data_IF_304235855851
#
_entry.id   IF_304235855851
#
_cell.length_a   1.000
_cell.length_b   1.000
_cell.length_c   1.000
_cell.angle_alpha   90.00
_cell.angle_beta   90.00
_cell.angle_gamma   90.00
#
_symmetry.space_group_name_H-M   'P 1'
#
loop_
_entity.id
_entity.type
_entity.pdbx_description
1 polymer ?
#
# COMPACT_ATOMS: atom_id res chain seq x y z
N UNK A 1 11.73 8.59 -18.24
CA UNK A 1 12.44 7.85 -17.69
C UNK A 1 12.06 6.87 -16.53
N UNK A 2 12.23 5.45 -16.44
CA UNK A 2 11.51 4.90 -14.83
C UNK A 2 12.18 5.99 -13.60
N UNK A 3 11.23 5.76 -12.42
CA UNK A 3 12.10 6.25 -11.45
C UNK A 3 11.27 5.53 -10.73
N UNK A 4 11.80 5.79 -9.30
CA UNK A 4 11.35 4.98 -8.21
C UNK A 4 9.72 4.63 -7.92
N UNK A 5 9.17 5.44 -8.35
CA UNK A 5 7.83 6.13 -8.06
C UNK A 5 6.89 4.85 -9.02
N UNK A 6 7.46 4.89 -10.44
CA UNK A 6 6.96 4.67 -11.83
C UNK A 6 8.12 3.84 -12.27
N UNK A 7 8.70 2.58 -11.66
CA UNK A 7 9.52 1.44 -12.22
C UNK A 7 9.50 0.83 -13.20
N UNK A 8 9.06 1.49 -14.25
CA UNK A 8 8.49 1.10 -15.83
C UNK A 8 8.54 2.55 -16.70
N UNK A 9 8.80 2.28 -17.85
CA UNK A 9 8.34 3.44 -18.70
C UNK A 9 7.44 2.99 -19.88
N UNK A 10 6.61 2.09 -19.72
CA UNK A 10 5.73 0.95 -20.40
C UNK A 10 4.24 1.18 -19.85
N UNK A 11 4.08 2.60 -20.02
CA UNK A 11 2.50 2.90 -19.22
C UNK A 11 2.14 3.56 -20.29
N UNK A 12 0.67 3.41 -19.91
CA UNK A 12 -0.49 4.61 -20.84
C UNK A 12 -0.63 5.78 -20.84
N UNK A 13 -1.31 6.14 -19.15
CA UNK A 13 -1.52 7.00 -18.92
C UNK A 13 -1.73 7.03 -16.95
N UNK A 14 -1.87 7.90 -16.62
CA UNK A 14 -1.68 8.14 -14.83
C UNK A 14 -1.63 9.34 -14.00
N UNK A 15 -1.84 9.42 -12.80
CA UNK A 15 -1.71 10.77 -12.11
C UNK A 15 -0.48 10.48 -11.25
N UNK A 16 0.27 12.13 -11.09
CA UNK A 16 1.01 11.90 -9.38
C UNK A 16 0.54 13.35 -8.96
N UNK A 17 0.82 12.72 -7.32
CA UNK A 17 1.06 14.36 -6.39
C UNK A 17 2.39 14.86 -6.44
N UNK A 18 3.78 14.28 -7.49
CA UNK A 18 4.84 14.47 -7.49
C UNK A 18 5.43 15.49 -8.11
N UNK A 19 5.63 16.66 -8.12
CA UNK A 19 5.54 18.14 -9.18
C UNK A 19 7.09 17.67 -9.50
N UNK A 20 7.51 17.35 -9.06
CA UNK A 20 8.81 17.04 -9.76
C UNK A 20 9.55 15.91 -11.05
N UNK A 21 8.42 14.71 -11.01
CA UNK A 21 7.81 13.94 -12.08
C UNK A 21 7.20 14.23 -13.76
N UNK A 22 7.91 14.78 -14.02
CA UNK A 22 7.06 14.83 -15.57
C UNK A 22 7.63 14.07 -16.57
N UNK A 23 6.14 13.88 -16.91
CA UNK A 23 5.82 13.00 -18.01
C UNK A 23 4.72 13.40 -18.71
N UNK A 24 4.54 13.71 -20.06
CA UNK A 24 3.50 13.86 -20.80
C UNK A 24 2.08 13.08 -20.70
N UNK A 25 2.60 11.74 -20.38
CA UNK A 25 0.95 10.96 -19.99
C UNK A 25 0.88 10.59 -18.31
N UNK A 26 1.29 11.50 -17.67
CA UNK A 26 1.04 11.82 -16.21
C UNK A 26 0.31 13.67 -16.06
N UNK A 27 -0.62 12.96 -15.39
CA UNK A 27 -2.04 14.45 -14.38
C UNK A 27 -1.19 14.76 -13.27
N UNK A 28 -0.86 15.62 -13.39
CA UNK A 28 -0.11 16.59 -11.93
C UNK A 28 -0.90 16.93 -11.57
N UNK A 29 -1.59 16.07 -10.24
CA UNK A 29 -2.69 16.85 -9.11
C UNK A 29 -2.72 17.33 -8.33
N UNK A 30 -3.10 17.99 -7.11
CA UNK A 30 -2.84 18.00 -6.01
C UNK A 30 -2.77 17.17 -4.85
N UNK A 31 -2.22 17.09 -3.55
CA UNK A 31 -1.97 16.02 -2.54
C UNK A 31 -3.48 16.76 -2.07
N UNK A 32 -4.74 16.58 -1.69
CA UNK A 32 -5.75 16.39 -1.31
C UNK A 32 -6.66 15.33 -1.56
N UNK A 33 -8.26 15.28 -0.68
CA UNK A 33 -9.13 14.13 -0.78
C UNK A 33 -9.75 14.33 -2.23
N UNK A 34 -10.05 15.27 -2.34
CA UNK A 34 -10.83 15.88 -3.81
C UNK A 34 -9.90 15.13 -4.96
N UNK A 35 -8.95 15.21 -5.35
CA UNK A 35 -8.04 15.49 -6.24
C UNK A 35 -7.99 13.98 -6.44
N UNK A 36 -7.46 12.91 -5.24
CA UNK A 36 -7.05 11.35 -5.38
C UNK A 36 -8.44 11.16 -5.01
N UNK A 37 -9.66 10.92 -5.08
CA UNK A 37 -10.53 10.62 -5.17
C UNK A 37 -11.31 10.09 -3.75
N UNK A 38 -10.72 10.47 -2.36
CA UNK A 38 -10.59 9.81 -1.11
C UNK A 38 -12.25 9.51 -0.75
N UNK A 39 -12.13 8.51 0.17
CA UNK A 39 -13.68 7.76 0.36
C UNK A 39 -13.49 6.65 1.39
N UNK A 40 -14.68 7.04 1.78
CA UNK A 40 -14.46 5.99 3.32
C UNK A 40 -13.48 5.92 3.93
N UNK A 41 -13.09 7.45 4.69
CA UNK A 41 -12.24 7.83 5.21
C UNK A 41 -12.70 7.97 7.08
N UNK A 42 -11.83 7.40 7.60
CA UNK A 42 -12.00 6.63 9.35
C UNK A 42 -12.29 8.25 9.91
N UNK A 43 -13.41 8.55 11.01
CA UNK A 43 -14.18 9.49 11.01
C UNK A 43 -12.90 9.74 12.35
N UNK A 44 -11.96 9.16 13.40
CA UNK A 44 -11.53 9.07 14.91
C UNK A 44 -10.01 9.60 14.51
N UNK A 45 -9.65 9.42 13.29
CA UNK A 45 -7.93 9.60 12.57
C UNK A 45 -8.27 10.56 11.63
N UNK A 46 -7.43 11.39 11.79
CA UNK A 46 -6.95 12.31 10.44
C UNK A 46 -5.30 12.41 9.76
N UNK A 47 -5.85 13.10 8.45
CA UNK A 47 -4.72 12.88 7.49
C UNK A 47 -3.95 14.06 7.28
N UNK A 48 -3.70 15.33 8.45
CA UNK A 48 -3.91 16.25 7.80
C UNK A 48 -2.20 16.91 7.05
N UNK A 49 -2.84 17.44 5.70
CA UNK A 49 -1.38 18.01 5.11
C UNK A 49 -0.91 19.20 5.55
N UNK A 50 0.28 18.73 5.72
CA UNK A 50 1.92 19.29 6.79
C UNK A 50 2.48 19.90 5.60
N UNK A 51 3.58 20.50 6.00
CA UNK A 51 5.26 20.88 5.45
C UNK A 51 5.71 19.82 6.18
N UNK A 52 6.36 18.25 5.61
CA UNK A 52 7.58 17.58 6.29
C UNK A 52 8.47 18.45 7.13
N UNK A 53 8.77 17.27 7.86
CA UNK A 53 10.39 17.79 8.97
C UNK A 53 11.55 17.38 7.52
N UNK A 54 12.44 18.45 7.72
CA UNK A 54 13.55 18.42 6.88
C UNK A 54 14.35 16.72 6.58
N UNK A 55 14.33 16.24 5.59
CA UNK A 55 14.78 14.84 5.46
C UNK A 55 16.20 15.19 5.34
N UNK A 56 17.01 14.22 5.96
CA UNK A 56 18.50 13.96 5.87
C UNK A 56 18.30 12.97 4.48
N UNK A 57 19.59 13.99 4.01
CA UNK A 57 19.75 13.53 2.74
C UNK A 57 19.47 12.86 1.69
N UNK A 58 18.57 12.75 0.61
CA UNK A 58 18.03 11.28 0.25
C UNK A 58 18.76 11.37 -1.42
N UNK A 59 19.10 12.36 -1.81
CA UNK A 59 19.79 12.47 -3.63
C UNK A 59 18.30 12.60 -4.10
N UNK A 60 17.33 12.33 -3.54
CA UNK A 60 15.78 12.80 -4.20
C UNK A 60 15.46 14.44 -3.62
N UNK A 61 14.95 15.10 -4.69
CA UNK A 61 14.20 15.99 -4.22
C UNK A 61 13.15 15.95 -3.21
N UNK A 62 13.64 16.53 -1.66
CA UNK A 62 11.92 16.19 -1.05
C UNK A 62 10.74 16.98 -1.57
N UNK A 63 9.84 15.99 -0.47
CA UNK A 63 8.33 16.43 -1.33
C UNK A 63 7.78 17.67 -0.57
N UNK A 64 7.60 18.79 -1.14
CA UNK A 64 7.15 20.04 -0.42
C UNK A 64 5.75 19.65 1.06
N UNK A 65 4.78 18.80 0.40
CA UNK A 65 3.75 18.57 1.18
C UNK A 65 3.70 17.10 1.73
N UNK A 66 3.49 16.66 3.02
CA UNK A 66 2.73 15.51 3.21
C UNK A 66 1.22 15.31 3.76
N UNK A 67 0.72 14.16 3.61
CA UNK A 67 -0.11 13.76 4.91
C UNK A 67 0.47 13.12 5.87
N UNK A 68 0.19 13.60 7.58
CA UNK A 68 1.16 12.92 8.42
C UNK A 68 -0.14 12.04 9.37
N UNK A 69 0.39 10.86 9.36
CA UNK A 69 0.32 10.22 10.41
C UNK A 69 0.34 10.10 11.45
N UNK A 70 -0.39 10.84 12.87
CA UNK A 70 0.34 10.70 14.27
C UNK A 70 -0.21 9.46 14.92
N UNK A 71 0.81 8.67 15.58
CA UNK A 71 0.47 7.65 16.60
C UNK A 71 0.67 7.51 17.89
N UNK A 72 -0.20 8.36 18.80
CA UNK A 72 -0.17 8.80 20.24
C UNK A 72 -0.04 7.62 20.90
N UNK A 73 0.88 7.67 21.90
CA UNK A 73 1.29 6.98 23.01
C UNK A 73 0.05 5.60 22.88
N UNK A 74 0.31 4.22 23.34
CA UNK A 74 -0.78 3.14 23.42
C UNK A 74 -1.75 3.20 22.02
N UNK A 75 -1.84 3.59 21.24
CA UNK A 75 -2.39 3.28 19.94
C UNK A 75 -2.32 2.38 18.98
N UNK A 76 -3.62 1.40 18.86
CA UNK A 76 -2.98 -0.12 18.29
C UNK A 76 -3.62 -0.06 16.90
N UNK A 77 -4.64 -0.20 16.78
CA UNK A 77 -5.97 -0.76 15.69
C UNK A 77 -6.97 0.76 15.49
N UNK A 78 -7.49 1.13 14.51
CA UNK A 78 -8.34 1.67 14.36
C UNK A 78 -9.68 2.22 15.23
N UNK A 79 -10.26 0.94 16.16
CA UNK A 79 -10.98 0.19 16.52
C UNK A 79 -10.55 0.62 18.13
N UNK A 80 -9.52 0.21 18.30
CA UNK A 80 -9.17 0.53 19.58
C UNK A 80 -9.25 1.57 20.46
N UNK A 81 -9.54 1.62 21.72
CA UNK A 81 -9.56 2.68 22.45
C UNK A 81 -9.15 4.10 21.97
N UNK A 82 -7.69 4.03 22.04
CA UNK A 82 -6.66 5.18 21.45
C UNK A 82 -6.77 5.07 20.26
N UNK A 83 -7.01 5.70 19.34
CA UNK A 83 -6.79 5.67 17.37
C UNK A 83 -5.65 6.01 17.47
N UNK A 84 -4.95 5.40 16.35
CA UNK A 84 -3.57 6.13 15.79
C UNK A 84 -3.09 5.91 14.19
N UNK A 85 -2.47 6.60 13.57
CA UNK A 85 -2.53 6.73 12.08
C UNK A 85 -4.01 7.12 11.53
N UNK A 86 -4.27 7.03 10.25
CA UNK A 86 -5.31 6.94 9.84
C UNK A 86 -5.96 6.28 8.57
N UNK A 87 -7.16 6.01 8.27
CA UNK A 87 -7.17 4.90 7.15
C UNK A 87 -8.26 5.90 6.17
N UNK A 88 -8.42 5.53 4.84
CA UNK A 88 -8.92 5.47 3.54
C UNK A 88 -9.14 4.60 2.56
N UNK A 89 -9.66 5.00 1.38
CA UNK A 89 -9.37 4.29 -0.13
C UNK A 89 -9.60 5.64 -0.61
N UNK A 90 -8.44 5.74 -1.91
CA UNK A 90 -8.62 6.38 -3.10
C UNK A 90 -8.47 5.72 -4.42
N UNK A 91 -9.22 6.03 -5.14
CA UNK A 91 -9.05 5.39 -6.40
C UNK A 91 -8.66 6.57 -7.42
N UNK A 92 -7.76 7.63 -7.10
CA UNK A 92 -7.07 8.78 -7.89
C UNK A 92 -8.25 9.77 -8.38
N UNK A 93 -7.65 10.15 -9.34
CA UNK A 93 -8.38 11.64 -10.08
C UNK A 93 -9.36 10.64 -11.43
N UNK A 94 -10.79 11.49 -11.20
CA UNK A 94 -12.00 11.14 -11.78
C UNK A 94 -11.59 10.31 -13.09
N UNK A 95 -10.99 10.65 -14.01
CA UNK A 95 -10.08 9.90 -15.26
C UNK A 95 -9.58 9.06 -14.98
N UNK A 96 -8.39 8.83 -13.62
CA UNK A 96 -7.77 7.65 -13.55
C UNK A 96 -8.95 6.68 -12.71
N UNK A 97 -9.52 6.96 -12.06
CA UNK A 97 -10.62 6.13 -11.14
C UNK A 97 -11.52 5.43 -12.12
N UNK A 98 -12.18 6.31 -13.53
CA UNK A 98 -13.05 5.39 -14.38
C UNK A 98 -12.51 4.49 -14.99
N UNK A 99 -10.94 4.82 -15.26
CA UNK A 99 -10.72 3.58 -16.38
C UNK A 99 -10.40 2.18 -15.26
N UNK A 100 -10.18 2.42 -13.94
CA UNK A 100 -9.87 1.20 -12.99
C UNK A 100 -10.97 0.55 -12.99
N UNK A 101 -12.38 1.23 -13.03
CA UNK A 101 -14.01 0.96 -13.03
C UNK A 101 -14.20 0.35 -14.71
N UNK A 102 -13.71 0.76 -15.56
CA UNK A 102 -13.66 0.37 -16.86
C UNK A 102 -12.72 -1.45 -16.80
N UNK A 103 -11.82 -1.64 -15.76
CA UNK A 103 -11.32 -2.94 -15.63
C UNK A 103 -9.82 -2.81 -16.36
N UNK A 104 -9.57 -1.89 -16.04
CA UNK A 104 -7.85 -1.35 -16.32
C UNK A 104 -6.98 -3.07 -15.72
N UNK A 105 -6.39 -3.65 -16.21
CA UNK A 105 -5.73 -5.20 -15.50
C UNK A 105 -4.77 -4.97 -15.13
N UNK A 106 -3.72 -3.89 -15.60
CA UNK A 106 -2.70 -4.17 -15.07
C UNK A 106 -2.40 -2.80 -14.54
N UNK A 107 -1.88 -2.22 -13.32
CA UNK A 107 -1.69 -0.81 -12.76
C UNK A 107 -0.62 -0.94 -11.75
N UNK A 108 0.17 0.48 -11.61
CA UNK A 108 0.93 0.55 -10.93
C UNK A 108 0.57 1.52 -10.14
N UNK A 109 0.13 1.79 -8.67
CA UNK A 109 0.68 2.62 -7.94
C UNK A 109 1.54 2.77 -6.76
N UNK A 110 2.11 4.35 -5.92
CA UNK A 110 3.40 4.29 -5.49
C UNK A 110 3.13 5.49 -4.60
N UNK A 111 4.01 5.67 -3.51
CA UNK A 111 3.82 6.89 -2.55
C UNK A 111 5.56 7.17 -2.16
N UNK A 112 5.75 8.00 -1.74
CA UNK A 112 6.89 8.25 -0.59
C UNK A 112 6.54 8.37 0.70
N UNK A 113 7.21 7.66 1.99
CA UNK A 113 6.65 7.23 3.12
C UNK A 113 8.21 7.93 3.96
N UNK A 114 8.00 8.36 4.89
CA UNK A 114 9.23 8.92 6.00
C UNK A 114 8.71 8.66 7.54
N UNK A 115 9.42 8.29 8.42
CA UNK A 115 9.10 7.76 9.58
C UNK A 115 10.00 8.46 10.28
N UNK A 116 9.40 8.82 11.54
CA UNK A 116 10.02 9.57 12.63
C UNK A 116 11.46 9.14 12.96
N UNK A 117 12.66 9.97 12.87
CA UNK A 117 13.86 9.73 13.16
C UNK A 117 14.22 8.98 14.45
N UNK A 118 13.67 8.61 15.37
CA UNK A 118 13.61 7.81 16.64
C UNK A 118 12.35 6.79 16.39
N UNK A 119 11.60 6.28 15.49
CA UNK A 119 10.71 5.44 15.14
C UNK A 119 10.91 4.08 15.97
N UNK A 120 9.94 3.58 16.91
CA UNK A 120 9.55 1.96 17.62
C UNK A 120 8.83 1.02 16.81
N UNK A 121 9.29 0.27 16.59
CA UNK A 121 8.98 -0.92 16.12
C UNK A 121 7.71 -1.62 16.52
N UNK A 122 8.24 -1.87 18.35
CA UNK A 122 7.24 -2.82 19.06
C UNK A 122 6.76 -3.98 17.69
N UNK A 123 5.66 -4.53 17.63
CA UNK A 123 5.60 -6.17 16.65
C UNK A 123 5.16 -5.72 15.82
N UNK A 124 5.28 -4.25 15.21
CA UNK A 124 4.61 -4.20 13.34
C UNK A 124 3.59 -3.10 13.63
N UNK A 125 3.42 -2.95 12.42
CA UNK A 125 2.24 -2.05 12.14
C UNK A 125 2.24 -2.63 10.15
N UNK A 126 0.84 -1.96 10.18
CA UNK A 126 0.43 -1.46 8.50
C UNK A 126 0.73 -0.11 8.12
N UNK A 127 0.79 -0.53 6.43
CA UNK A 127 1.36 0.42 5.84
C UNK A 127 0.54 0.36 4.26
N UNK A 128 -0.09 1.49 3.68
CA UNK A 128 -1.30 1.87 2.93
C UNK A 128 -0.86 0.62 1.25
N UNK A 129 -1.56 0.33 0.82
CA UNK A 129 -1.18 -1.00 -0.23
C UNK A 129 -2.64 -0.91 -0.95
N UNK A 130 -2.54 -1.89 -1.74
CA UNK A 130 -3.88 -2.25 -2.98
C UNK A 130 -5.06 -2.63 -2.90
N UNK A 131 -6.00 -2.50 -2.83
CA UNK A 131 -7.17 -3.37 -3.20
C UNK A 131 -8.18 -3.66 -4.67
N UNK A 132 -8.76 -4.49 -4.53
CA UNK A 132 -9.50 -4.79 -5.53
C UNK A 132 -10.91 -5.89 -5.57
N UNK A 133 -11.87 -5.84 -6.29
CA UNK A 133 -12.46 -7.24 -6.08
C UNK A 133 -13.71 -6.52 -6.41
N UNK A 134 -15.14 -7.43 -6.17
CA UNK A 134 -16.15 -6.96 -6.81
C UNK A 134 -17.30 -6.64 -6.26
N UNK A 135 -17.64 -5.04 -6.77
CA UNK A 135 -18.31 -3.82 -6.24
C UNK A 135 -17.94 -3.26 -4.78
N UNK A 136 -19.07 -3.66 -3.93
CA UNK A 136 -18.81 -3.24 -2.14
C UNK A 136 -18.12 -4.26 -1.65
N UNK A 137 -17.66 -5.41 -2.30
CA UNK A 137 -17.29 -6.60 -1.80
C UNK A 137 -15.65 -6.17 -1.41
N UNK A 138 -15.32 -5.47 -2.76
CA UNK A 138 -13.77 -4.85 -2.70
C UNK A 138 -13.16 -4.47 -1.19
N UNK A 139 -13.93 -3.77 -0.25
CA UNK A 139 -13.48 -3.19 1.08
C UNK A 139 -13.40 -4.24 1.87
N UNK A 140 -13.54 -5.53 1.65
CA UNK A 140 -14.32 -6.25 2.79
C UNK A 140 -13.02 -7.30 3.04
N UNK A 141 -11.74 -7.25 1.83
CA UNK A 141 -10.67 -8.09 2.60
C UNK A 141 -9.59 -7.18 3.74
N UNK A 142 -9.78 -7.33 4.88
CA UNK A 142 -9.41 -6.96 5.90
C UNK A 142 -9.60 -7.44 7.03
N UNK A 143 -8.88 -7.56 7.95
CA UNK A 143 -8.72 -7.86 9.59
C UNK A 143 -9.40 -9.21 9.42
N UNK A 144 -10.12 -9.88 10.40
CA UNK A 144 -10.23 -11.24 10.59
C UNK A 144 -11.55 -11.95 9.50
N UNK A 145 -12.26 -11.23 8.98
CA UNK A 145 -13.28 -11.50 8.32
C UNK A 145 -13.20 -12.47 7.60
N UNK A 146 -13.71 -14.05 7.67
CA UNK A 146 -13.60 -14.62 6.23
C UNK A 146 -14.62 -15.11 5.77
N UNK A 147 -15.89 -14.13 5.38
CA UNK A 147 -16.98 -14.48 4.77
C UNK A 147 -16.62 -13.53 3.28
N UNK A 148 -16.63 -13.84 2.43
CA UNK A 148 -16.28 -13.45 0.75
C UNK A 148 -15.06 -13.05 0.72
N UNK A 149 -14.09 -13.66 1.24
CA UNK A 149 -12.55 -13.39 0.86
C UNK A 149 -12.41 -13.75 -0.45
N UNK A 150 -13.02 -14.83 -1.30
CA UNK A 150 -12.78 -14.94 -2.50
C UNK A 150 -13.24 -13.81 -3.31
N UNK A 151 -14.28 -12.68 -2.49
CA UNK A 151 -14.65 -12.04 -3.87
C UNK A 151 -13.92 -10.74 -3.96
N UNK A 152 -12.42 -10.51 -3.27
CA UNK A 152 -11.57 -9.55 -2.84
C UNK A 152 -10.18 -9.72 -2.52
N UNK A 153 -9.15 -8.76 -2.66
CA UNK A 153 -7.99 -8.96 -2.85
C UNK A 153 -7.55 -7.61 -2.07
N UNK A 154 -6.65 -7.79 -1.30
CA UNK A 154 -6.04 -6.68 -0.64
C UNK A 154 -4.41 -7.01 -0.49
N UNK A 155 -3.42 -6.04 -0.68
CA UNK A 155 -2.29 -6.23 -0.37
C UNK A 155 -1.48 -5.17 0.59
N UNK A 156 -1.51 -5.50 1.46
CA UNK A 156 -0.53 -4.32 2.08
C UNK A 156 0.96 -4.38 2.60
N UNK A 157 2.14 -3.77 2.47
CA UNK A 157 3.38 -3.42 3.41
C UNK A 157 2.98 -3.34 4.78
N UNK A 158 3.80 -4.22 5.55
CA UNK A 158 3.67 -4.16 7.03
C UNK A 158 5.27 -3.75 7.04
N UNK A 159 5.25 -3.22 8.72
CA UNK A 159 6.84 -3.10 9.90
C UNK A 159 6.53 -4.47 10.49
N UNK A 160 7.71 -4.78 10.76
CA UNK A 160 7.93 -5.74 12.31
C UNK A 160 8.77 -5.01 12.74
N UNK A 161 8.65 -5.99 13.82
CA UNK A 161 10.41 -5.52 14.96
C UNK A 161 11.61 -5.48 14.18
N UNK A 162 12.50 -4.60 14.83
CA UNK A 162 13.22 -3.93 14.39
C UNK A 162 13.28 -3.49 13.18
N UNK A 163 11.92 -2.71 12.67
CA UNK A 163 11.82 -2.33 10.95
C UNK A 163 11.96 -3.51 9.84
N UNK A 164 12.03 -4.75 10.15
CA UNK A 164 11.81 -5.93 8.80
C UNK A 164 10.46 -5.80 8.38
N UNK A 165 10.67 -5.44 6.62
CA UNK A 165 9.61 -5.64 6.04
C UNK A 165 8.79 -6.45 5.33
N UNK A 166 7.70 -6.37 4.55
CA UNK A 166 6.84 -7.62 4.48
C UNK A 166 5.61 -7.78 3.85
N UNK A 167 5.52 -7.79 2.56
CA UNK A 167 4.49 -7.41 1.98
C UNK A 167 3.30 -8.55 2.84
N UNK A 168 1.92 -8.07 3.37
CA UNK A 168 0.74 -8.90 3.87
C UNK A 168 0.13 -8.97 2.75
N UNK A 169 -0.84 -10.08 2.47
CA UNK A 169 -1.87 -10.09 1.54
C UNK A 169 -3.17 -11.03 1.52
N UNK A 170 -3.80 -10.37 1.78
CA UNK A 170 -5.10 -11.51 1.75
C UNK A 170 -5.62 -11.24 0.31
N UNK A 171 -5.43 -12.71 -0.52
CA UNK A 171 -5.59 -13.06 -2.03
C UNK A 171 -6.32 -14.33 -1.83
N UNK A 172 -7.27 -14.33 -3.03
CA UNK A 172 -8.38 -15.55 -2.82
C UNK A 172 -7.71 -17.16 -2.84
N UNK A 173 -7.89 -17.50 -1.80
CA UNK A 173 -7.85 -18.80 -1.13
C UNK A 173 -7.66 -20.14 -2.30
N UNK A 174 -6.90 -20.12 -2.99
CA UNK A 174 -6.24 -20.95 -4.28
C UNK A 174 -4.87 -21.74 -3.51
N UNK A 175 -5.25 -22.97 -3.51
CA UNK A 175 -3.60 -23.71 -3.12
C UNK A 175 -2.82 -23.25 -3.82
N UNK A 176 -2.90 -22.66 -5.49
CA UNK A 176 -1.81 -22.14 -6.16
C UNK A 176 -1.02 -21.50 -5.90
N UNK A 177 -2.09 -20.32 -5.35
CA UNK A 177 -1.11 -18.95 -4.64
C UNK A 177 -0.34 -19.50 -3.95
N UNK A 178 -1.19 -19.76 -2.76
CA UNK A 178 -0.21 -20.43 -1.43
C UNK A 178 0.71 -21.16 -1.94
N UNK A 179 0.93 -21.85 -3.08
CA UNK A 179 2.56 -22.27 -3.16
C UNK A 179 3.32 -21.83 -3.94
N UNK A 180 2.74 -20.75 -4.96
CA UNK A 180 3.78 -19.79 -5.49
C UNK A 180 4.09 -18.68 -4.01
N UNK A 181 3.39 -18.32 -3.19
CA UNK A 181 3.89 -17.02 -2.45
C UNK A 181 4.78 -17.44 -1.11
N UNK A 182 4.53 -19.25 -1.01
CA UNK A 182 5.60 -20.20 -0.43
C UNK A 182 6.75 -19.78 -0.44
N UNK A 183 6.71 -19.49 -2.26
CA UNK A 183 8.91 -19.63 -2.63
C UNK A 183 9.42 -18.53 -2.78
N UNK A 184 8.81 -17.49 -1.95
CA UNK A 184 9.20 -16.09 -2.08
C UNK A 184 9.70 -15.67 -0.79
N UNK A 185 11.18 -15.46 -1.23
CA UNK A 185 12.31 -15.59 0.22
C UNK A 185 11.79 -13.64 0.55
N UNK A 186 12.44 -14.13 1.92
CA UNK A 186 13.42 -14.54 2.26
C UNK A 186 12.34 -15.42 4.09
N UNK A 187 11.00 -15.43 3.96
CA UNK A 187 10.11 -16.02 4.70
C UNK A 187 8.91 -15.85 4.49
N UNK A 188 7.92 -16.62 4.32
CA UNK A 188 6.82 -17.21 4.49
C UNK A 188 6.16 -17.13 5.52
N UNK A 189 4.84 -16.75 6.01
CA UNK A 189 4.49 -17.30 7.32
C UNK A 189 2.77 -16.97 6.94
N UNK A 190 2.15 -18.28 7.00
CA UNK A 190 0.82 -18.43 6.81
C UNK A 190 -0.14 -18.60 7.97
N UNK A 191 -1.14 -17.39 7.70
CA UNK A 191 -2.27 -17.15 8.59
C UNK A 191 -3.63 -18.01 8.13
N UNK A 192 -4.34 -18.80 8.80
CA UNK A 192 -5.79 -18.79 8.07
C UNK A 192 -6.83 -17.87 8.34
N UNK A 193 -6.87 -17.19 9.69
CA UNK A 193 -7.97 -16.11 10.32
C UNK A 193 -7.76 -15.12 9.94
N UNK A 194 -6.33 -14.37 9.05
CA UNK A 194 -5.85 -13.02 8.63
C UNK A 194 -5.02 -13.25 7.11
N UNK A 195 -4.06 -12.29 6.96
CA UNK A 195 -3.55 -12.63 5.64
C UNK A 195 -2.04 -13.27 5.79
N UNK A 196 -1.66 -13.41 4.67
CA UNK A 196 -0.34 -14.57 4.70
C UNK A 196 0.62 -13.11 4.82
N UNK A 197 1.93 -13.29 5.30
CA UNK A 197 3.07 -12.69 5.63
C UNK A 197 3.98 -13.09 4.24
N UNK A 198 4.06 -12.12 3.46
CA UNK A 198 4.78 -12.63 1.93
C UNK A 198 6.17 -12.13 1.99
N UNK A 199 7.52 -12.55 1.97
CA UNK A 199 8.94 -11.87 1.92
C UNK A 199 9.10 -11.17 2.96
N UNK A 200 8.68 -11.39 4.26
CA UNK A 200 9.38 -10.49 5.66
C UNK A 200 10.58 -11.18 5.81
N UNK A 201 11.49 -9.93 5.59
CA UNK A 201 12.86 -9.79 5.44
C UNK A 201 13.59 -8.92 4.04
N UNK A 202 12.84 -8.78 3.65
CA UNK A 202 12.84 -8.31 2.19
C UNK A 202 13.11 -7.77 1.90
N UNK A 203 13.02 -6.47 2.85
CA UNK A 203 13.01 -5.18 2.62
C UNK A 203 13.34 -4.14 4.27
N UNK A 204 13.78 -3.32 4.68
CA UNK A 204 14.01 -2.37 5.94
C UNK A 204 13.57 -1.36 6.15
N UNK A 205 12.56 -0.88 6.73
CA UNK A 205 12.11 0.53 6.98
C UNK A 205 12.56 0.99 8.13
N UNK A 206 14.06 0.58 8.56
CA UNK A 206 14.88 1.58 9.31
C UNK A 206 15.88 2.87 8.28
N UNK A 207 15.38 2.64 7.16
CA UNK A 207 15.84 3.63 5.77
C UNK A 207 14.99 4.53 5.83
N UNK A 208 13.58 4.33 6.40
CA UNK A 208 12.84 5.31 5.91
C UNK A 208 12.90 6.29 7.32
N UNK A 209 13.52 5.91 8.60
CA UNK A 209 13.74 6.47 9.73
C UNK A 209 14.81 8.37 9.25
N UNK A 210 13.36 9.72 9.17
CA UNK A 210 13.97 10.22 8.66
C UNK A 210 14.54 10.76 7.35
N UNK A 211 14.16 9.87 6.60
CA UNK A 211 14.02 9.64 4.95
C UNK A 211 13.23 9.56 4.06
N UNK A 212 12.89 10.22 3.22
CA UNK A 212 11.96 9.81 1.92
C UNK A 212 12.63 8.40 1.40
N UNK A 213 11.66 7.43 1.57
CA UNK A 213 11.45 5.86 0.61
C UNK A 213 10.34 5.98 -0.07
N UNK A 214 10.34 5.67 -1.51
CA UNK A 214 9.56 5.21 -2.52
C UNK A 214 9.11 3.66 -2.10
N UNK A 215 8.12 3.75 -2.41
CA UNK A 215 7.33 2.03 -2.19
C UNK A 215 6.21 2.07 -3.62
N UNK A 216 7.03 1.35 -4.39
CA UNK A 216 5.55 1.16 -5.56
C UNK A 216 5.50 -0.61 -5.70
N UNK A 217 3.95 -0.38 -6.14
CA UNK A 217 3.57 -1.98 -6.20
C UNK A 217 2.04 -1.74 -7.46
N UNK A 218 2.57 -3.19 -8.01
CA UNK A 218 2.63 -3.55 -9.63
C UNK A 218 1.37 -4.80 -9.09
N UNK A 219 0.34 -4.15 -9.46
CA UNK A 219 -0.50 -5.87 -10.04
C UNK A 219 -1.27 -5.50 -11.16
N UNK A 220 -0.94 -6.84 -11.42
CA UNK A 220 -1.70 -7.47 -12.84
C UNK A 220 -2.76 -8.42 -12.63
N UNK A 221 -3.99 -8.20 -12.79
CA UNK A 221 -5.11 -9.11 -13.00
C UNK A 221 -5.01 -10.77 -13.85
N UNK A 222 -4.90 -11.69 -13.09
CA UNK A 222 -5.16 -12.74 -14.17
C UNK A 222 -6.75 -12.70 -15.68
N UNK A 223 -6.29 -12.94 -16.05
CA UNK A 223 -7.28 -13.45 -17.07
C UNK A 223 -7.99 -14.60 -16.59
N UNK A 224 -9.46 -14.67 -16.71
CA UNK A 224 -10.81 -15.92 -15.83
C UNK A 224 -9.93 -17.01 -16.43
N UNK A 225 -10.24 -18.22 -15.36
CA UNK A 225 -10.02 -19.40 -15.54
C UNK A 225 -8.35 -19.41 -15.94
N UNK A 226 -7.02 -18.15 -15.69
CA UNK A 226 -6.31 -18.58 -16.30
C UNK A 226 -4.94 -18.16 -14.26
N UNK A 227 -4.22 -18.62 -14.38
CA UNK A 227 -2.93 -18.32 -13.63
C UNK A 227 -1.99 -17.52 -13.86
N UNK A 228 -2.45 -16.43 -14.67
CA UNK A 228 -0.83 -15.62 -14.71
C UNK A 228 -1.20 -14.35 -14.84
N UNK A 229 -1.78 -14.08 -13.06
CA UNK A 229 -1.50 -13.02 -12.44
C UNK A 229 -0.18 -12.82 -11.93
N UNK A 230 -0.10 -11.47 -11.92
CA UNK A 230 1.24 -10.80 -11.25
C UNK A 230 1.26 -9.92 -9.79
N UNK A 231 2.39 -9.70 -9.28
CA UNK A 231 2.43 -8.89 -7.93
C UNK A 231 3.77 -8.41 -7.60
N UNK A 232 4.16 -7.28 -8.02
CA UNK A 232 5.58 -6.91 -7.72
C UNK A 232 5.53 -5.30 -6.80
N UNK A 233 6.43 -6.03 -5.55
CA UNK A 233 6.71 -4.56 -4.78
C UNK A 233 8.27 -4.22 -5.26
N UNK A 234 7.97 -2.83 -5.15
CA UNK A 234 9.44 -2.08 -5.48
C UNK A 234 9.89 -0.85 -4.15
N UNK A 235 10.89 -1.24 -3.41
CA UNK A 235 11.32 -0.16 -2.58
C UNK A 235 12.22 0.82 -3.47
N UNK A 236 12.38 1.79 -3.39
CA UNK A 236 13.21 2.85 -4.05
C UNK A 236 14.15 2.18 -5.41
N UNK A 237 12.97 1.85 -6.29
CA UNK A 237 13.10 1.42 -7.21
C UNK A 237 13.47 -0.30 -7.09
N UNK A 238 14.28 -0.71 -6.32
CA UNK A 238 14.56 -2.08 -6.66
C UNK A 238 13.24 -2.82 -6.23
N UNK A 239 13.38 -4.09 -7.78
CA UNK A 239 12.59 -5.26 -6.98
C UNK A 239 12.79 -5.79 -5.56
N UNK A 240 11.96 -5.96 -4.82
CA UNK A 240 12.32 -6.59 -3.47
C UNK A 240 11.28 -7.95 -3.36
N UNK A 241 9.97 -7.57 -3.48
CA UNK A 241 9.40 -9.17 -3.60
C UNK A 241 8.15 -9.04 -5.08
N UNK A 242 8.56 -9.96 -5.71
CA UNK A 242 7.65 -10.71 -7.12
C UNK A 242 7.11 -11.72 -7.03
N UNK A 243 5.66 -12.22 -7.81
CA UNK A 243 4.69 -13.35 -7.70
C UNK A 243 4.60 -13.18 -9.07
N UNK A 244 4.46 -14.46 -9.64
CA UNK A 244 3.83 -14.57 -11.08
C UNK A 244 3.07 -15.56 -11.07
N UNK A 245 1.79 -16.06 -11.58
CA UNK A 245 1.01 -17.14 -11.98
C UNK A 245 -0.26 -17.20 -10.76
N UNK A 246 -0.37 -16.29 -10.74
CA UNK A 246 -1.46 -15.82 -9.73
C UNK A 246 -2.49 -15.94 -9.79
N UNK A 247 -3.67 -16.73 -9.12
CA UNK A 247 -5.59 -16.36 -9.46
C UNK A 247 -5.62 -15.44 -8.18
N UNK A 248 -5.77 -13.79 -8.95
CA UNK A 248 -6.59 -13.17 -8.37
C UNK A 248 -7.66 -12.58 -8.11
N UNK A 249 -8.66 -13.51 -9.25
CA UNK A 249 -9.71 -12.93 -9.79
C UNK A 249 -10.27 -14.29 -10.38
N UNK A 250 -11.79 -14.37 -10.10
CA UNK A 250 -12.51 -15.81 -10.73
C UNK A 250 -13.68 -15.25 -11.39
N UNK A 251 -13.56 -13.58 -11.87
CA UNK A 251 -14.91 -12.80 -12.24
C UNK A 251 -14.14 -11.61 -13.18
N UNK A 252 -14.76 -11.30 -14.05
CA UNK A 252 -14.55 -10.16 -14.60
C UNK A 252 -14.82 -8.95 -13.81
N UNK A 253 -15.81 -9.21 -13.09
CA UNK A 253 -16.66 -8.32 -12.10
C UNK A 253 -15.41 -7.89 -11.25
N UNK A 254 -14.23 -9.14 -10.64
CA UNK A 254 -13.30 -8.35 -9.77
C UNK A 254 -12.29 -7.32 -10.60
N UNK A 255 -12.19 -6.37 -10.70
CA UNK A 255 -11.45 -5.09 -10.66
C UNK A 255 -10.12 -4.67 -9.63
N UNK A 256 -9.63 -4.27 -9.78
CA UNK A 256 -8.17 -3.01 -9.18
C UNK A 256 -9.30 -1.86 -8.67
N UNK A 257 -9.29 -1.58 -7.62
CA UNK A 257 -10.27 -0.81 -7.37
C UNK A 257 -9.77 0.69 -6.65
N UNK A 258 -8.39 0.57 -5.85
CA UNK A 258 -7.06 2.04 -5.74
C UNK A 258 -6.24 0.95 -4.65
N UNK A 259 -6.18 2.21 -3.96
CA UNK A 259 -5.51 2.16 -2.58
C UNK A 259 -6.03 2.12 -1.28
N UNK A 260 -5.70 1.10 -0.63
CA UNK A 260 -6.22 0.68 0.55
C UNK A 260 -5.31 1.67 1.51
N UNK A 261 -5.58 3.09 1.60
CA UNK A 261 -4.34 4.01 1.98
C UNK A 261 -4.96 3.91 3.85
N UNK A 262 -4.42 2.89 4.42
CA UNK A 262 -4.50 2.88 5.94
C UNK A 262 -3.09 2.40 6.56
N UNK A 263 -2.88 3.35 7.48
CA UNK A 263 -1.69 3.23 8.81
C UNK A 263 -2.07 2.92 9.89
N UNK A 264 -1.36 2.10 11.02
CA UNK A 264 -1.45 2.04 12.28
C UNK A 264 -0.58 1.10 12.91
N UNK A 265 -0.37 0.60 14.35
CA UNK A 265 0.10 -0.34 15.06
C UNK A 265 -0.63 -1.15 14.83
N UNK A 266 0.00 -2.42 14.17
CA UNK A 266 -0.81 -3.81 14.00
C UNK A 266 -1.13 -4.69 15.17
N UNK A 267 -2.15 -5.54 14.84
CA UNK A 267 -2.46 -6.49 16.01
C UNK A 267 -3.77 -5.65 16.61
N UNK A 268 -4.18 -7.19 17.98
CA UNK A 268 -4.99 -6.37 18.59
C UNK A 268 -5.24 -6.56 20.26
N UNK A 269 -3.79 -6.63 20.89
CA UNK A 269 -3.17 -6.43 22.18
C UNK A 269 -2.34 -5.61 22.36
N UNK A 270 -1.91 -4.99 23.74
CA UNK A 270 -1.58 -3.73 24.53
C UNK A 270 0.10 -4.14 23.55
N UNK A 271 0.70 -5.23 23.77
CA UNK A 271 1.65 -5.31 23.36
C UNK A 271 2.10 -4.81 21.91
N UNK A 272 1.11 -4.46 21.42
CA UNK A 272 1.49 -3.75 19.98
C UNK A 272 1.14 -2.48 19.91
N UNK A 273 0.75 -2.12 21.17
CA UNK A 273 0.59 -0.05 21.19
C UNK A 273 1.95 0.82 20.83
N UNK A 274 1.61 1.89 20.48
CA UNK A 274 2.75 2.48 19.83
C UNK A 274 3.40 2.92 21.26
N UNK A 275 4.82 2.72 21.77
CA UNK A 275 5.54 2.98 23.15
C UNK A 275 5.60 4.92 22.99
N UNK A 276 5.31 5.59 22.45
CA UNK A 276 4.90 7.10 22.92
C UNK A 276 4.86 7.58 21.40
N UNK A 277 4.72 8.97 21.04
CA UNK A 277 4.02 9.82 20.19
C UNK A 277 4.91 9.45 19.22
N UNK A 278 4.16 9.25 17.93
CA UNK A 278 4.94 8.95 16.88
C UNK A 278 4.28 9.71 15.79
N UNK A 279 5.25 9.86 14.79
CA UNK A 279 4.58 10.67 13.69
C UNK A 279 5.34 9.41 11.93
N UNK A 280 4.54 9.69 11.08
CA UNK A 280 4.74 9.35 9.71
C UNK A 280 4.07 10.11 8.70
N UNK A 281 5.07 10.28 7.49
CA UNK A 281 4.51 11.16 6.66
C UNK A 281 4.56 10.19 5.19
N UNK A 282 3.45 10.81 4.57
CA UNK A 282 3.13 10.09 3.34
C UNK A 282 2.98 11.37 2.61
N UNK A 283 3.58 10.93 1.23
CA UNK A 283 3.49 11.91 -0.70
C UNK A 283 3.57 11.55 -1.61
N UNK A 284 3.84 12.17 -2.31
CA UNK A 284 3.81 11.99 -3.94
C UNK A 284 3.35 10.82 -4.72
N UNK A 285 2.27 10.28 -3.49
CA UNK A 285 1.13 9.37 -4.70
C UNK A 285 0.90 9.52 -5.93
N UNK A 286 1.45 8.55 -6.48
CA UNK A 286 1.08 8.26 -7.99
C UNK A 286 0.20 6.95 -8.64
N UNK A 287 -0.03 7.01 -9.57
CA UNK A 287 -0.78 5.84 -10.02
C UNK A 287 -0.97 6.02 -11.82
N UNK A 288 -0.44 4.50 -11.97
CA UNK A 288 -0.07 4.36 -13.87
C UNK A 288 -0.92 3.44 -14.25
N UNK A 289 -1.51 3.32 -15.41
CA UNK A 289 -2.37 2.07 -16.23
C UNK A 289 -1.13 1.77 -16.89
N UNK A 290 -0.79 0.53 -17.30
CA UNK A 290 -0.04 0.06 -18.02
C UNK A 290 -0.33 -0.16 -19.12
N UNK A 291 0.55 -0.63 -20.59
CA UNK A 291 -0.08 -0.97 -21.91
C UNK A 291 -0.13 -2.66 -22.06
#
# INVERSE_FOLDING_TARGET
MANHLIPTSKFKNGFTTCQHLKDDRLNCVPLDDKSLGVHKAHSRTSHKRVNPPQSSSSGLTPPTFAWEAFYPKGSINPGAVIPGGFGFYLSGPTSFGRQLEEGAKEVIMSYRIMLQKDWEWVKGGKLPGFFGGVGQLAYGCTGGRQDERCQCFDMRPMWRNSGVGELYTYLPMEGKNTEILKKIPPRFVENSNYGFSVGRGAFDWTKAMGKWMAVACRIKLNDVGQSNGEIELWIDGKSVIAATGLILRKSTQSIIKGMHFETFFGGHTEDWASPKDQRAWFSDITGVILK
#
